data_IF_288924034898
#
_entry.id   IF_288924034898
#
_cell.length_a   1.000
_cell.length_b   1.000
_cell.length_c   1.000
_cell.angle_alpha   90.00
_cell.angle_beta   90.00
_cell.angle_gamma   90.00
#
_symmetry.space_group_name_H-M   'P 1'
#
loop_
_entity.id
_entity.type
_entity.pdbx_description
1 polymer ?
#
# COMPACT_ATOMS: atom_id res chain seq x y z
N UNK A 1 29.57 -5.40 4.52
CA UNK A 1 28.41 -4.34 4.51
C UNK A 1 26.98 -5.31 5.58
N UNK A 2 26.56 -4.50 6.75
CA UNK A 2 26.04 -5.59 7.24
C UNK A 2 24.36 -5.67 6.57
N UNK A 3 23.67 -7.05 6.37
CA UNK A 3 23.05 -7.10 5.69
C UNK A 3 21.56 -6.80 6.51
N UNK A 4 21.37 -7.16 7.85
CA UNK A 4 20.51 -6.33 8.61
C UNK A 4 20.47 -4.28 8.45
N UNK A 5 21.56 -4.12 8.00
CA UNK A 5 20.96 -2.60 7.59
C UNK A 5 20.90 -2.29 6.08
N UNK A 6 21.22 -2.89 5.39
CA UNK A 6 20.60 -3.33 3.79
C UNK A 6 18.85 -3.16 3.93
N UNK A 7 18.74 -4.58 4.92
CA UNK A 7 17.36 -4.68 4.82
C UNK A 7 16.67 -3.68 5.11
N UNK A 8 16.76 -2.87 5.96
CA UNK A 8 16.50 -1.81 7.16
C UNK A 8 16.16 -0.47 6.11
N UNK A 9 17.20 -0.29 4.94
CA UNK A 9 17.26 0.64 4.22
C UNK A 9 16.30 0.69 3.05
N UNK A 10 16.39 -0.35 2.24
CA UNK A 10 15.46 -0.95 1.14
C UNK A 10 13.59 -0.94 1.53
N UNK A 11 13.61 -1.36 3.25
CA UNK A 11 12.11 -1.59 3.76
C UNK A 11 11.65 -0.09 3.68
N UNK A 12 12.66 1.04 4.22
CA UNK A 12 12.66 2.54 4.46
C UNK A 12 12.65 2.89 2.81
N UNK A 13 12.96 2.72 1.87
CA UNK A 13 12.72 3.50 0.67
C UNK A 13 11.59 2.82 0.28
N UNK A 14 11.24 1.54 -0.33
CA UNK A 14 9.55 1.11 -0.43
C UNK A 14 8.85 1.39 0.34
N UNK A 15 8.68 1.61 1.68
CA UNK A 15 7.55 2.31 2.02
C UNK A 15 7.14 3.67 1.33
N UNK A 16 8.30 4.40 1.28
CA UNK A 16 8.10 6.17 0.70
C UNK A 16 7.33 6.26 0.06
N UNK A 17 8.28 5.05 -1.00
CA UNK A 17 7.61 5.08 -2.52
C UNK A 17 6.42 4.66 -3.01
N UNK A 18 6.08 3.73 -1.87
CA UNK A 18 4.76 2.81 -2.04
C UNK A 18 3.38 4.09 -1.48
N UNK A 19 4.35 4.88 -0.51
CA UNK A 19 3.19 5.44 0.23
C UNK A 19 2.64 6.17 -0.93
N UNK A 20 3.47 7.42 -1.84
CA UNK A 20 3.39 8.04 -2.56
C UNK A 20 2.46 7.37 -3.92
N UNK A 21 3.04 6.53 -4.24
CA UNK A 21 2.71 5.28 -5.87
C UNK A 21 1.10 5.57 -4.85
N UNK A 22 0.82 4.81 -4.09
CA UNK A 22 -0.93 4.39 -3.82
C UNK A 22 -1.41 5.73 -3.45
N UNK A 23 -1.01 6.71 -2.82
CA UNK A 23 -1.48 7.83 -2.92
C UNK A 23 -1.89 8.86 -3.83
N UNK A 24 -1.18 8.92 -5.31
CA UNK A 24 -1.10 9.30 -6.48
C UNK A 24 -2.15 8.24 -7.06
N UNK A 25 -2.48 7.13 -6.82
CA UNK A 25 -3.25 6.17 -7.35
C UNK A 25 -5.11 6.93 -6.85
N UNK A 26 -4.62 6.88 -5.53
CA UNK A 26 -6.19 7.23 -4.95
C UNK A 26 -6.93 8.75 -5.87
N UNK A 27 -5.73 9.36 -6.11
CA UNK A 27 -5.95 10.65 -6.86
C UNK A 27 -6.24 10.98 -8.23
N UNK A 28 -5.67 9.97 -8.86
CA UNK A 28 -5.46 9.38 -10.48
C UNK A 28 -7.02 8.96 -10.34
N UNK A 29 -7.33 7.92 -9.84
CA UNK A 29 -8.65 7.12 -9.69
C UNK A 29 -9.62 8.00 -9.39
N UNK A 30 -9.83 8.68 -8.45
CA UNK A 30 -10.94 10.04 -8.01
C UNK A 30 -11.10 10.80 -8.98
N UNK A 31 -9.93 11.03 -10.07
CA UNK A 31 -10.03 12.18 -10.88
C UNK A 31 -10.66 11.09 -12.10
N UNK A 32 -10.39 10.25 -12.19
CA UNK A 32 -11.23 9.34 -13.06
C UNK A 32 -12.49 9.08 -12.97
N UNK A 33 -12.86 8.76 -11.91
CA UNK A 33 -14.69 9.24 -11.66
C UNK A 33 -15.10 9.99 -11.79
N UNK A 34 -14.38 11.42 -11.28
CA UNK A 34 -14.85 12.38 -11.63
C UNK A 34 -15.19 13.01 -13.25
N UNK A 35 -14.08 12.56 -14.14
CA UNK A 35 -14.04 12.68 -15.44
C UNK A 35 -15.57 12.02 -15.99
N UNK A 36 -15.61 10.79 -15.42
CA UNK A 36 -17.01 9.86 -16.15
C UNK A 36 -18.17 9.87 -15.70
N UNK A 37 -18.06 11.04 -14.46
CA UNK A 37 -19.50 11.64 -13.79
C UNK A 37 -19.94 12.71 -14.57
N UNK A 38 -18.61 13.40 -15.16
CA UNK A 38 -18.42 15.17 -15.60
C UNK A 38 -19.27 14.81 -17.57
N UNK A 39 -18.45 13.55 -17.64
CA UNK A 39 -18.43 13.30 -19.08
C UNK A 39 -17.04 14.07 -19.70
N UNK A 40 -15.99 14.19 -19.21
CA UNK A 40 -14.83 14.60 -19.67
C UNK A 40 -14.07 13.45 -20.24
N UNK A 41 -13.87 13.80 -21.30
CA UNK A 41 -12.75 12.39 -21.94
C UNK A 41 -11.40 12.54 -21.38
N UNK A 42 -11.22 11.17 -20.57
CA UNK A 42 -10.04 10.62 -20.07
C UNK A 42 -9.38 10.33 -21.80
N UNK A 43 -7.76 10.45 -21.66
CA UNK A 43 -7.10 10.08 -22.59
C UNK A 43 -6.86 8.70 -22.40
N UNK A 44 -7.46 7.48 -23.81
CA UNK A 44 -7.21 6.35 -23.73
C UNK A 44 -5.03 5.64 -23.41
N UNK A 45 -4.20 6.42 -23.93
CA UNK A 45 -3.37 6.24 -23.65
C UNK A 45 -2.60 6.04 -21.72
N UNK A 46 -3.45 6.66 -21.06
CA UNK A 46 -3.95 6.59 -19.61
C UNK A 46 -4.24 4.94 -18.92
N UNK A 47 -5.20 4.70 -19.79
CA UNK A 47 -5.45 3.29 -19.53
C UNK A 47 -4.89 2.19 -18.54
N UNK A 48 -3.69 2.07 -19.25
CA UNK A 48 -2.37 0.83 -18.93
C UNK A 48 -2.40 1.42 -17.41
N UNK A 49 -2.09 2.72 -17.11
CA UNK A 49 -1.85 3.04 -15.95
C UNK A 49 -3.02 2.85 -15.01
N UNK A 50 -4.30 3.20 -15.43
CA UNK A 50 -5.57 2.55 -14.78
C UNK A 50 -5.49 1.21 -13.80
N UNK A 51 -4.77 0.75 -14.84
CA UNK A 51 -5.34 -0.61 -15.07
C UNK A 51 -3.83 -1.05 -14.08
N UNK A 52 -3.04 -0.55 -13.99
CA UNK A 52 -1.57 -1.11 -12.75
C UNK A 52 -1.62 -0.42 -11.43
N UNK A 53 -2.62 0.51 -11.62
CA UNK A 53 -3.28 1.34 -10.28
C UNK A 53 -4.61 0.53 -9.35
N UNK A 54 -5.32 -0.01 -10.18
CA UNK A 54 -6.11 -0.70 -9.46
C UNK A 54 -5.96 -1.77 -9.35
N UNK A 55 -4.59 -2.47 -9.92
CA UNK A 55 -4.14 -3.95 -9.32
C UNK A 55 -3.49 -3.44 -7.96
N UNK A 56 -2.60 -2.12 -8.10
CA UNK A 56 -1.80 -1.70 -7.04
C UNK A 56 -2.44 -1.74 -5.84
N UNK A 57 -4.12 -1.04 -5.63
CA UNK A 57 -4.78 -0.83 -4.89
C UNK A 57 -5.66 -1.76 -4.18
N UNK A 58 -6.16 -2.80 -5.56
CA UNK A 58 -6.90 -3.53 -4.43
C UNK A 58 -6.04 -4.78 -3.85
N UNK A 59 -4.32 -5.29 -4.30
CA UNK A 59 -3.38 -5.90 -3.50
C UNK A 59 -3.03 -4.96 -2.19
N UNK A 60 -2.95 -4.02 -2.44
CA UNK A 60 -2.56 -3.31 -0.72
C UNK A 60 -4.39 -3.50 0.02
N UNK A 61 -5.11 -2.91 -0.54
CA UNK A 61 -6.28 -3.36 0.23
C UNK A 61 -6.76 -4.86 1.09
N UNK A 62 -6.17 -5.86 -0.34
CA UNK A 62 -6.50 -6.92 0.45
C UNK A 62 -5.21 -7.15 2.15
N UNK A 63 -3.82 -6.74 1.56
CA UNK A 63 -2.96 -7.08 2.69
C UNK A 63 -3.15 -6.31 4.29
N UNK A 64 -4.14 -4.99 3.81
CA UNK A 64 -4.59 -3.99 5.13
C UNK A 64 -5.64 -4.66 5.62
N UNK A 65 -6.65 -5.77 5.02
CA UNK A 65 -7.74 -6.58 5.42
C UNK A 65 -6.22 -7.65 6.34
N UNK A 66 -6.22 -8.46 5.61
CA UNK A 66 -4.97 -9.05 6.45
C UNK A 66 -4.46 -8.65 7.71
N UNK A 67 -3.54 -7.77 7.64
CA UNK A 67 -3.23 -6.69 8.59
C UNK A 67 -4.63 -6.35 9.94
N UNK A 68 -5.45 -6.05 9.62
CA UNK A 68 -6.34 -5.71 10.41
C UNK A 68 -6.87 -7.16 11.16
N UNK A 69 -6.85 -8.24 10.66
CA UNK A 69 -7.58 -9.62 11.14
C UNK A 69 -6.21 -10.06 12.33
N UNK A 70 -4.84 -9.69 11.92
CA UNK A 70 -3.63 -10.09 12.49
C UNK A 70 -3.12 -9.67 13.46
N UNK A 71 -3.61 -8.39 13.33
CA UNK A 71 -2.87 -7.04 14.67
C UNK A 71 -3.21 -7.49 15.88
N UNK A 72 -4.63 -7.72 16.08
CA UNK A 72 -4.60 -8.42 17.46
C UNK A 72 -3.59 -9.39 18.43
N UNK A 73 -3.18 -10.55 17.43
CA UNK A 73 -2.37 -11.34 17.89
C UNK A 73 -0.84 -10.73 18.50
N UNK A 74 -0.79 -9.70 17.82
CA UNK A 74 1.08 -9.05 17.73
C UNK A 74 0.34 -8.13 18.44
N UNK A 75 -0.56 -7.23 19.62
CA UNK A 75 -0.88 -6.54 20.44
C UNK A 75 -1.01 -4.87 19.80
N UNK A 76 -1.36 -4.79 18.22
CA UNK A 76 -1.23 -4.22 17.45
C UNK A 76 -2.89 -3.77 17.22
N UNK A 77 -2.97 -2.55 17.41
CA UNK A 77 -4.20 -1.54 17.35
C UNK A 77 -4.50 -2.23 15.72
N UNK A 78 -5.87 -2.42 15.14
CA UNK A 78 -6.28 -3.19 13.97
C UNK A 78 -6.06 -2.40 13.29
N UNK A 79 -7.19 -1.16 13.71
CA UNK A 79 -7.48 0.06 12.20
C UNK A 79 -5.85 0.47 11.99
N UNK A 80 -5.30 1.10 13.01
CA UNK A 80 -3.67 1.62 12.89
C UNK A 80 -3.11 0.86 12.09
N UNK A 81 -3.17 -0.46 12.09
CA UNK A 81 -2.01 -1.15 11.48
C UNK A 81 -2.24 -1.86 9.89
N UNK A 82 -3.80 -1.72 9.82
CA UNK A 82 -4.21 -1.53 8.70
C UNK A 82 -4.30 -0.76 7.57
N UNK A 83 -4.29 0.66 7.66
CA UNK A 83 -4.60 2.17 7.54
C UNK A 83 -3.05 1.92 7.09
N UNK A 84 -2.22 1.76 8.16
CA UNK A 84 -0.26 1.64 7.82
C UNK A 84 -0.15 0.89 6.59
N UNK A 85 -0.60 -0.46 6.66
CA UNK A 85 -0.26 -1.81 5.96
C UNK A 85 -1.16 -1.29 4.62
N UNK A 86 -2.22 -0.33 4.07
CA UNK A 86 -2.53 0.08 3.16
C UNK A 86 -1.91 0.80 2.33
N UNK A 87 -1.00 1.68 2.95
CA UNK A 87 -0.10 2.26 2.05
C UNK A 87 1.43 1.88 2.07
N UNK A 88 1.72 0.78 3.02
CA UNK A 88 3.42 0.36 2.75
C UNK A 88 2.99 -0.80 1.77
N UNK A 89 2.17 -1.89 2.20
CA UNK A 89 1.45 -2.85 0.94
C UNK A 89 2.55 -4.15 2.32
N UNK A 90 3.10 -5.18 0.97
CA UNK A 90 3.62 -6.10 1.78
C UNK A 90 4.79 -6.00 2.89
N UNK A 91 5.33 -5.13 2.96
CA UNK A 91 6.07 -4.65 3.92
C UNK A 91 5.62 -4.49 5.42
N UNK A 92 4.19 -4.03 5.46
CA UNK A 92 3.56 -3.66 6.77
C UNK A 92 3.37 -5.23 7.05
N UNK A 93 2.46 -6.35 5.78
CA UNK A 93 3.30 -7.57 6.77
C UNK A 93 3.98 -8.32 7.24
N UNK A 94 5.30 -7.90 6.65
CA UNK A 94 6.41 -8.52 7.03
C UNK A 94 6.58 -7.88 8.68
N UNK A 95 6.46 -6.59 8.46
CA UNK A 95 6.69 -5.73 10.02
C UNK A 95 5.78 -6.65 11.47
N UNK A 96 4.57 -6.61 10.38
CA UNK A 96 3.59 -7.43 11.52
C UNK A 96 3.94 -8.52 12.36
N UNK A 97 4.59 -9.50 11.38
CA UNK A 97 4.84 -11.04 11.58
C UNK A 97 6.53 -11.09 11.53
N UNK A 98 7.07 -10.58 11.48
CA UNK A 98 8.79 -10.11 11.78
C UNK A 98 9.33 -10.15 13.35
N UNK A 99 7.95 -9.45 13.73
CA UNK A 99 8.03 -9.24 15.14
C UNK A 99 8.71 -9.91 16.32
N UNK A 100 9.33 -11.53 15.38
CA UNK A 100 9.07 -12.74 16.40
C UNK A 100 10.89 -12.98 16.56
N UNK A 101 11.53 -12.27 15.78
CA UNK A 101 13.27 -12.61 15.31
C UNK A 101 14.10 -11.81 16.15
N UNK A 102 13.34 -10.61 16.96
CA UNK A 102 14.17 -10.20 17.43
C UNK A 102 14.84 -10.22 19.29
N UNK A 103 13.69 -10.87 19.65
CA UNK A 103 14.49 -11.39 21.15
C UNK A 103 15.19 -12.81 20.95
#
# INVERSE_FOLDING_TARGET
MDLKFIKKKIYTFVKIISTVLITSAIGLESWNIYAVITNINVPSSLNPIFWIERFAMISHFIESIIAAFYAPSRQKMPIKYATYTFFVGTIGLLELFGQQDDY
#
